data_IF_425858250643
#
_entry.id   IF_425858250643
#
_cell.length_a   1.000
_cell.length_b   1.000
_cell.length_c   1.000
_cell.angle_alpha   90.00
_cell.angle_beta   90.00
_cell.angle_gamma   90.00
#
_symmetry.space_group_name_H-M   'P 1'
#
loop_
_entity.id
_entity.type
_entity.pdbx_description
1 polymer ?
#
# COMPACT_ATOMS: atom_id res chain seq x y z
N UNK A 1 -26.58 -18.20 -16.86
CA UNK A 1 -25.85 -16.93 -16.46
C UNK A 1 -24.89 -17.30 -15.46
N UNK A 2 -23.70 -16.84 -16.74
CA UNK A 2 -21.88 -17.01 -16.12
C UNK A 2 -22.09 -15.68 -15.21
N UNK A 3 -21.77 -16.16 -13.84
CA UNK A 3 -20.97 -14.70 -12.86
C UNK A 3 -19.91 -14.94 -13.84
N UNK A 4 -19.08 -13.99 -14.17
CA UNK A 4 -18.09 -13.39 -14.57
C UNK A 4 -17.69 -12.70 -13.11
N UNK A 5 -16.96 -13.74 -12.02
CA UNK A 5 -15.98 -13.38 -11.47
C UNK A 5 -14.88 -13.20 -11.94
N UNK A 6 -15.19 -11.78 -12.02
CA UNK A 6 -13.49 -11.19 -11.75
C UNK A 6 -12.22 -11.78 -11.03
N UNK A 7 -11.00 -12.25 -11.33
CA UNK A 7 -9.97 -12.58 -10.32
C UNK A 7 -9.68 -11.87 -9.46
N UNK A 8 -9.71 -10.64 -9.57
CA UNK A 8 -9.83 -9.39 -8.81
C UNK A 8 -10.61 -9.21 -7.57
N UNK A 9 -11.61 -9.35 -7.31
CA UNK A 9 -12.88 -9.17 -6.39
C UNK A 9 -12.54 -10.80 -5.84
N UNK A 10 -11.51 -11.35 -5.56
CA UNK A 10 -11.64 -12.80 -4.44
C UNK A 10 -10.71 -12.22 -3.14
N UNK A 11 -11.14 -11.97 -2.28
CA UNK A 11 -10.84 -12.22 -0.91
C UNK A 11 -9.79 -12.45 -0.07
N UNK A 12 -8.93 -12.74 -0.15
CA UNK A 12 -7.79 -14.17 0.24
C UNK A 12 -7.40 -13.77 1.49
N UNK A 13 -7.47 -15.18 2.83
CA UNK A 13 -7.17 -14.73 4.08
C UNK A 13 -5.71 -15.85 4.32
N UNK A 14 -4.85 -14.62 4.88
CA UNK A 14 -3.70 -15.37 4.98
C UNK A 14 -2.92 -14.20 6.08
N UNK A 15 -1.72 -15.11 6.48
CA UNK A 15 -1.47 -15.14 7.60
C UNK A 15 -0.38 -13.52 7.15
N UNK A 16 -0.50 -12.37 8.14
CA UNK A 16 0.37 -11.01 8.38
C UNK A 16 1.39 -11.15 7.75
N UNK A 17 2.70 -11.80 8.26
CA UNK A 17 3.94 -12.77 7.48
C UNK A 17 3.57 -12.58 6.03
N UNK A 18 2.82 -13.25 5.45
CA UNK A 18 2.93 -13.40 4.12
C UNK A 18 2.81 -12.10 3.37
N UNK A 19 2.11 -10.76 4.06
CA UNK A 19 2.11 -9.32 3.11
C UNK A 19 3.26 -9.32 3.40
N UNK A 20 4.81 -9.63 3.99
CA UNK A 20 5.78 -8.43 3.81
C UNK A 20 6.18 -7.41 3.88
N UNK A 21 5.42 -7.00 4.77
CA UNK A 21 5.12 -5.50 5.21
C UNK A 21 6.09 -5.12 5.77
N UNK A 22 6.74 -3.63 5.28
CA UNK A 22 8.02 -2.93 5.83
C UNK A 22 8.21 -2.01 6.57
N UNK A 23 8.84 -1.53 7.95
CA UNK A 23 8.55 -0.48 8.74
C UNK A 23 8.66 0.74 7.72
N UNK A 24 7.46 1.34 8.34
CA UNK A 24 7.47 2.97 7.57
C UNK A 24 6.47 2.99 6.36
N UNK A 25 5.71 1.97 6.14
CA UNK A 25 4.97 1.40 5.41
C UNK A 25 3.57 2.42 6.10
N UNK A 26 2.62 3.07 4.93
CA UNK A 26 1.43 3.69 5.22
C UNK A 26 0.97 2.78 5.46
N UNK A 27 -0.15 3.10 6.57
CA UNK A 27 -1.64 2.70 7.35
C UNK A 27 -2.57 3.43 7.53
N UNK A 28 -3.87 2.88 7.05
CA UNK A 28 -4.88 3.41 7.46
C UNK A 28 -5.70 2.98 8.99
N UNK A 29 -6.16 3.70 9.88
CA UNK A 29 -6.48 3.02 11.33
C UNK A 29 -7.93 3.77 10.94
N UNK A 30 -8.72 2.85 11.76
CA UNK A 30 -10.21 3.16 11.99
C UNK A 30 -10.83 2.73 13.08
N UNK A 31 -11.44 3.17 14.50
CA UNK A 31 -12.08 2.93 14.81
C UNK A 31 -13.42 2.23 15.00
N UNK A 32 -13.69 1.30 15.24
CA UNK A 32 -14.97 1.15 15.13
C UNK A 32 -16.53 1.51 15.99
N UNK A 33 -16.14 2.65 16.12
CA UNK A 33 -17.65 3.59 16.81
C UNK A 33 -17.58 4.53 15.70
N UNK A 34 -19.01 4.39 16.23
CA UNK A 34 -19.64 5.46 14.76
C UNK A 34 -19.32 6.74 14.76
N UNK A 35 -19.08 7.15 13.74
CA UNK A 35 -19.08 9.30 13.65
C UNK A 35 -17.15 8.76 13.40
N UNK A 36 -16.12 7.59 13.53
CA UNK A 36 -14.87 7.76 13.84
C UNK A 36 -14.26 8.12 12.15
N UNK A 37 -13.62 8.98 11.91
CA UNK A 37 -12.90 9.42 10.76
C UNK A 37 -11.58 8.33 10.54
N UNK A 38 -11.21 7.80 9.21
CA UNK A 38 -10.03 7.43 9.30
C UNK A 38 -9.05 8.03 9.52
N UNK A 39 -7.74 7.84 9.87
CA UNK A 39 -6.73 8.23 10.57
C UNK A 39 -5.42 7.82 9.61
N UNK A 40 -4.67 8.41 9.00
CA UNK A 40 -3.23 7.92 8.36
C UNK A 40 -2.23 7.37 9.64
N UNK A 41 -1.40 6.29 9.54
CA UNK A 41 -0.82 5.65 10.10
C UNK A 41 0.66 4.91 10.02
N UNK A 42 1.58 4.94 10.61
CA UNK A 42 2.63 4.16 9.91
C UNK A 42 3.23 2.56 10.66
N UNK A 43 3.13 1.75 10.17
CA UNK A 43 3.68 -0.22 10.20
C UNK A 43 4.87 0.29 10.97
N UNK A 44 5.22 0.16 12.06
CA UNK A 44 6.68 0.11 13.21
C UNK A 44 7.17 -1.77 12.79
N UNK A 45 6.38 -2.68 12.89
CA UNK A 45 6.82 -4.09 13.07
C UNK A 45 5.53 -4.43 13.34
N UNK A 46 6.15 -6.12 13.90
CA UNK A 46 5.26 -6.72 14.18
C UNK A 46 5.96 -7.95 14.93
N UNK A 47 5.48 -8.38 15.96
CA UNK A 47 5.90 -9.78 16.94
C UNK A 47 5.02 -10.72 16.67
N UNK A 48 5.29 -12.11 15.69
CA UNK A 48 4.25 -12.81 15.41
C UNK A 48 3.89 -13.73 16.95
N UNK A 49 2.38 -13.59 16.73
CA UNK A 49 1.60 -14.10 17.74
C UNK A 49 1.40 -13.31 19.15
N UNK A 50 2.18 -12.21 18.58
CA UNK A 50 2.67 -11.20 20.10
C UNK A 50 2.03 -9.67 19.64
N UNK A 51 2.13 -9.09 18.74
CA UNK A 51 1.66 -7.35 18.73
C UNK A 51 1.87 -7.26 17.12
N UNK A 52 1.35 -6.16 17.54
CA UNK A 52 1.83 -5.22 15.51
C UNK A 52 1.96 -3.89 15.85
N UNK A 53 3.03 -3.35 16.06
CA UNK A 53 3.11 -2.03 16.23
C UNK A 53 2.87 -1.10 14.96
N UNK A 54 2.18 0.18 15.60
CA UNK A 54 1.74 0.88 14.97
C UNK A 54 1.96 2.45 15.11
N UNK A 55 2.29 3.63 14.70
CA UNK A 55 2.72 4.97 14.86
C UNK A 55 1.54 5.96 14.02
N UNK A 56 1.75 7.19 14.81
CA UNK A 56 1.51 8.34 13.95
C UNK A 56 1.75 8.28 12.70
N UNK A 57 1.24 8.57 11.44
CA UNK A 57 1.78 9.33 10.33
C UNK A 57 3.08 10.34 10.11
N UNK A 58 2.29 11.64 11.71
CA UNK A 58 3.29 12.13 11.70
C UNK A 58 4.17 12.13 13.01
N UNK A 59 5.43 12.68 12.75
CA UNK A 59 6.62 12.53 13.37
C UNK A 59 6.43 13.36 15.06
N UNK A 60 5.93 14.64 14.31
CA UNK A 60 5.66 15.64 15.57
C UNK A 60 4.04 15.09 16.69
N UNK A 61 3.46 14.26 16.23
CA UNK A 61 2.53 13.69 16.66
C UNK A 61 3.22 13.42 18.28
N UNK A 62 2.40 13.83 19.16
CA UNK A 62 2.57 13.02 20.81
C UNK A 62 1.69 12.19 20.85
N UNK A 63 0.66 11.56 20.60
CA UNK A 63 -0.26 10.75 20.77
C UNK A 63 -0.54 9.66 19.60
N UNK A 64 -0.75 8.68 19.94
CA UNK A 64 -1.83 7.58 19.05
C UNK A 64 -3.14 8.01 18.22
N UNK A 65 -3.32 8.88 19.35
CA UNK A 65 -5.35 8.66 19.18
C UNK A 65 -6.16 7.53 19.38
N UNK A 66 -5.66 6.62 19.87
CA UNK A 66 -5.61 5.27 19.69
C UNK A 66 -5.79 5.43 21.44
N UNK A 67 -6.89 4.12 21.54
CA UNK A 67 -6.94 4.08 23.45
C UNK A 67 -7.20 2.16 23.75
N UNK A 68 -6.46 2.30 24.77
CA UNK A 68 -6.52 0.71 25.38
C UNK A 68 -7.77 0.39 25.83
N UNK A 69 -7.92 -1.12 24.87
CA UNK A 69 -8.87 -1.71 24.65
C UNK A 69 -9.59 -1.60 23.45
N UNK A 70 -9.99 -0.89 22.86
CA UNK A 70 -10.81 -0.35 21.32
C UNK A 70 -10.13 -1.28 20.54
N UNK A 71 -11.42 -1.88 19.33
CA UNK A 71 -11.40 -2.45 18.55
C UNK A 71 -10.90 -1.48 17.37
N UNK A 72 -10.16 -1.39 16.61
CA UNK A 72 -10.08 -0.87 14.84
C UNK A 72 -9.28 -1.46 13.84
N UNK A 73 -10.21 -1.37 12.59
CA UNK A 73 -9.93 -1.63 11.54
C UNK A 73 -8.24 -1.01 11.10
N UNK A 74 -7.69 -2.04 10.71
CA UNK A 74 -6.27 -1.67 10.05
C UNK A 74 -6.40 -2.21 8.47
N UNK A 75 -5.62 -1.21 7.85
CA UNK A 75 -5.77 -0.93 6.05
C UNK A 75 -4.60 -0.72 5.62
N UNK A 76 -4.26 -1.51 5.02
CA UNK A 76 -2.79 -1.03 3.64
C UNK A 76 -2.93 -1.78 2.79
N UNK A 77 -1.78 -0.88 1.41
CA UNK A 77 -1.58 -1.65 0.54
C UNK A 77 -0.36 -1.99 0.41
N UNK A 78 0.21 -3.20 -0.46
CA UNK A 78 1.30 -3.81 -0.41
C UNK A 78 2.48 -3.09 -1.38
N UNK A 79 1.88 -2.56 -2.68
CA UNK A 79 1.66 -2.63 -3.93
C UNK A 79 1.56 -3.48 -4.68
N UNK A 80 0.80 -4.71 -4.44
CA UNK A 80 0.02 -5.83 -5.35
C UNK A 80 -1.08 -6.07 -4.54
N UNK A 81 -1.29 -5.90 -2.70
CA UNK A 81 -2.48 -6.65 -2.04
C UNK A 81 -3.16 -5.37 -0.93
N UNK A 82 -4.21 -4.99 -1.88
CA UNK A 82 -4.96 -4.42 -0.78
C UNK A 82 -4.90 -4.98 0.61
N UNK A 83 -5.11 -4.60 2.02
CA UNK A 83 -5.30 -5.89 3.23
C UNK A 83 -6.03 -4.71 3.91
N UNK A 84 -6.61 -5.79 4.43
CA UNK A 84 -7.20 -4.93 6.10
C UNK A 84 -7.32 -6.51 7.48
N UNK A 85 -7.42 -6.05 8.29
CA UNK A 85 -7.76 -6.42 9.97
C UNK A 85 -8.43 -5.79 11.31
N UNK A 86 -9.05 -6.70 11.48
CA UNK A 86 -9.29 -6.27 12.61
C UNK A 86 -8.75 -6.65 14.22
N UNK A 87 -8.38 -5.56 14.55
CA UNK A 87 -7.08 -5.81 15.92
C UNK A 87 -7.69 -5.23 16.96
N UNK A 88 -7.82 -5.59 18.28
CA UNK A 88 -7.58 -4.93 19.69
C UNK A 88 -6.78 -3.94 20.07
N UNK A 89 -6.77 -2.85 20.43
CA UNK A 89 -5.09 -2.15 20.79
C UNK A 89 -5.38 -2.69 22.42
N UNK A 90 -3.70 -3.23 22.36
CA UNK A 90 -3.23 -3.83 23.85
C UNK A 90 -3.18 -2.83 25.07
N UNK A 91 -1.92 -1.88 24.29
CA UNK A 91 -1.51 -0.79 24.77
C UNK A 91 -1.09 0.94 23.85
N UNK A 92 -0.73 1.64 24.13
CA UNK A 92 -0.01 2.57 24.00
C UNK A 92 0.92 3.18 24.54
N UNK A 93 1.93 3.61 24.16
CA UNK A 93 3.09 4.30 24.49
C UNK A 93 3.10 5.53 23.90
N UNK A 94 4.69 6.23 25.26
CA UNK A 94 4.71 7.51 24.89
C UNK A 94 5.88 7.56 24.82
N UNK A 95 6.55 7.30 25.36
CA UNK A 95 8.26 7.16 25.19
C UNK A 95 8.57 5.56 24.74
N UNK A 96 9.53 5.47 24.11
CA UNK A 96 10.62 6.06 23.34
C UNK A 96 10.18 7.24 22.79
N UNK A 97 9.27 6.42 21.98
CA UNK A 97 8.16 7.75 20.95
C UNK A 97 7.08 7.22 21.01
N UNK A 98 5.79 7.62 20.14
CA UNK A 98 4.52 7.13 19.82
C UNK A 98 4.29 6.30 19.45
N UNK A 99 3.85 5.33 19.83
CA UNK A 99 3.21 4.21 18.93
C UNK A 99 2.20 3.78 19.86
N UNK A 100 1.44 2.71 19.34
CA UNK A 100 0.46 1.84 19.54
C UNK A 100 0.83 0.46 19.72
N UNK A 101 0.46 -0.52 20.69
CA UNK A 101 0.56 -1.87 20.52
C UNK A 101 -0.49 -2.55 20.14
N UNK A 102 -0.70 -3.38 18.79
CA UNK A 102 -2.27 -3.79 18.70
C UNK A 102 -2.04 -5.33 18.91
N UNK A 103 -3.10 -6.40 19.00
CA UNK A 103 -3.35 -7.52 19.38
C UNK A 103 -2.58 -8.40 17.75
N UNK A 104 -2.10 -9.27 17.44
CA UNK A 104 -1.73 -9.89 16.49
C UNK A 104 -2.68 -10.74 15.37
N UNK A 105 -3.18 -10.12 14.57
CA UNK A 105 -4.36 -10.40 13.52
C UNK A 105 -3.90 -12.29 13.34
N UNK A 106 -4.61 -12.92 13.57
CA UNK A 106 -4.94 -14.72 13.65
C UNK A 106 -4.72 -14.52 12.10
N UNK A 107 -5.54 -13.99 11.19
CA UNK A 107 -5.21 -14.04 9.67
C UNK A 107 -5.55 -12.51 9.21
N UNK A 108 -5.02 -12.27 7.90
CA UNK A 108 -5.41 -10.93 7.29
C UNK A 108 -6.73 -10.98 6.15
N UNK A 109 -7.29 -10.52 5.67
CA UNK A 109 -8.20 -10.29 4.30
C UNK A 109 -6.80 -9.31 3.92
N UNK A 110 -6.83 -10.26 2.43
CA UNK A 110 -6.63 -9.45 0.94
C UNK A 110 -6.50 -9.18 -0.10
N UNK A 111 -7.07 -8.75 -1.16
CA UNK A 111 -7.11 -8.75 -1.99
C UNK A 111 -6.10 -8.30 -3.10
N UNK A 112 -5.56 -9.18 -4.59
CA UNK A 112 -4.75 -8.47 -5.14
C UNK A 112 -5.11 -7.50 -6.31
N UNK A 113 -5.02 -6.29 -6.23
CA UNK A 113 -5.24 -5.31 -6.79
C UNK A 113 -4.08 -5.16 -8.21
N UNK A 114 -2.78 -5.47 -8.23
CA UNK A 114 -2.60 -6.02 -9.28
C UNK A 114 -1.28 -6.73 -9.18
N UNK A 115 -1.08 -7.47 -10.69
CA UNK A 115 -0.41 -9.09 -10.67
C UNK A 115 1.01 -8.67 -10.43
N UNK A 116 1.53 -7.72 -10.63
CA UNK A 116 3.00 -7.62 -10.41
C UNK A 116 3.03 -6.34 -9.67
N UNK A 117 4.16 -6.18 -8.27
CA UNK A 117 5.06 -5.31 -8.52
C UNK A 117 4.98 -4.11 -9.21
N UNK A 118 4.99 -2.99 -9.08
CA UNK A 118 5.57 -1.29 -9.46
C UNK A 118 7.01 -0.63 -8.79
N UNK A 119 7.92 -0.75 -9.83
CA UNK A 119 8.76 -0.09 -8.83
C UNK A 119 8.60 1.27 -9.36
N UNK A 120 9.08 2.51 -8.48
CA UNK A 120 9.07 3.96 -8.88
C UNK A 120 10.17 3.71 -9.53
N UNK A 121 10.42 4.84 -10.86
CA UNK A 121 11.91 5.14 -11.06
C UNK A 121 11.92 6.72 -11.33
N UNK A 122 12.83 7.26 -11.69
CA UNK A 122 12.82 8.47 -12.49
C UNK A 122 13.94 8.55 -13.70
N UNK A 123 13.93 7.69 -14.70
CA UNK A 123 14.98 7.19 -15.38
C UNK A 123 14.12 8.10 -16.72
N UNK A 124 15.37 8.98 -17.27
CA UNK A 124 15.03 9.42 -18.64
C UNK A 124 15.35 8.46 -19.45
N UNK A 125 14.48 8.56 -20.48
CA UNK A 125 14.21 7.61 -21.71
C UNK A 125 13.82 8.07 -22.26
N UNK A 126 13.73 7.35 -23.85
CA UNK A 126 13.41 8.51 -25.25
C UNK A 126 12.24 6.88 -25.95
N UNK A 127 11.34 7.69 -26.01
CA UNK A 127 9.83 6.70 -26.97
C UNK A 127 10.30 7.07 -28.56
N UNK A 128 10.24 6.07 -29.27
CA UNK A 128 10.69 6.13 -30.46
C UNK A 128 9.65 6.68 -31.70
N UNK A 129 9.16 7.50 -32.40
CA UNK A 129 8.69 8.00 -33.00
C UNK A 129 9.18 8.11 -34.54
N UNK A 130 7.87 8.12 -35.52
CA UNK A 130 8.69 8.23 -37.16
C UNK A 130 9.24 9.61 -36.94
N UNK A 131 8.74 10.67 -36.42
CA UNK A 131 9.43 11.89 -36.29
C UNK A 131 10.97 12.45 -35.91
N UNK A 132 11.13 11.07 -35.21
CA UNK A 132 12.41 11.01 -34.24
C UNK A 132 12.19 10.46 -32.88
N UNK A 133 13.16 10.21 -32.03
CA UNK A 133 12.85 10.05 -30.80
C UNK A 133 12.73 10.94 -29.94
N UNK A 134 11.78 11.21 -28.76
CA UNK A 134 11.56 12.23 -28.00
C UNK A 134 11.63 11.47 -26.46
N UNK A 135 12.33 12.67 -25.77
CA UNK A 135 12.78 12.23 -24.49
C UNK A 135 11.11 12.66 -23.40
N UNK A 136 11.30 10.98 -22.35
CA UNK A 136 10.59 11.30 -21.90
C UNK A 136 11.10 10.43 -20.72
N UNK A 137 10.60 10.62 -18.85
CA UNK A 137 11.00 10.15 -17.65
C UNK A 137 9.85 9.34 -17.64
N UNK A 138 10.76 8.06 -17.39
CA UNK A 138 10.14 6.52 -17.14
C UNK A 138 9.83 6.86 -15.51
N UNK A 139 8.34 6.49 -15.29
CA UNK A 139 7.89 6.97 -13.57
C UNK A 139 8.19 5.88 -12.68
N UNK A 140 7.31 4.54 -13.49
CA UNK A 140 7.30 3.29 -12.89
C UNK A 140 7.54 2.33 -13.71
N UNK A 141 8.00 1.17 -13.71
CA UNK A 141 7.92 0.20 -14.20
C UNK A 141 7.84 -1.72 -13.66
N UNK A 142 6.75 -2.11 -14.38
CA UNK A 142 7.02 -3.35 -13.64
C UNK A 142 7.02 -4.72 -14.65
N UNK A 143 6.96 -5.89 -14.64
CA UNK A 143 6.68 -7.06 -15.50
C UNK A 143 5.81 -6.76 -16.43
N UNK A 144 4.71 -5.90 -16.18
CA UNK A 144 3.77 -6.16 -16.84
C UNK A 144 3.56 -4.70 -17.84
N UNK A 145 4.36 -3.89 -17.33
CA UNK A 145 4.36 -2.94 -18.46
C UNK A 145 5.12 -1.68 -17.19
N UNK A 146 5.01 0.18 -17.80
CA UNK A 146 5.66 0.79 -17.81
C UNK A 146 4.90 2.27 -17.79
N UNK A 147 5.24 3.20 -17.09
CA UNK A 147 4.29 4.70 -17.06
C UNK A 147 5.57 5.53 -17.08
N UNK A 148 5.17 6.34 -18.12
CA UNK A 148 6.37 7.25 -18.92
C UNK A 148 5.41 8.69 -18.82
N UNK A 149 6.31 9.46 -18.28
CA UNK A 149 5.65 11.25 -18.41
C UNK A 149 6.68 11.66 -19.60
N UNK A 150 5.95 12.29 -20.48
CA UNK A 150 6.20 13.33 -21.45
C UNK A 150 5.22 14.63 -21.40
N UNK A 151 5.94 15.41 -22.20
CA UNK A 151 5.16 16.56 -22.16
C UNK A 151 4.09 17.03 -23.09
N UNK A 152 4.27 16.51 -23.97
CA UNK A 152 2.73 16.25 -25.18
C UNK A 152 2.14 14.94 -25.25
N UNK A 153 1.17 14.72 -25.65
CA UNK A 153 0.38 13.50 -26.06
C UNK A 153 1.78 13.23 -27.33
N UNK A 154 2.05 11.72 -27.00
CA UNK A 154 3.01 11.22 -28.02
C UNK A 154 1.79 10.17 -29.29
N UNK A 155 0.92 9.46 -28.71
CA UNK A 155 -0.01 8.83 -29.24
C UNK A 155 -1.53 8.50 -28.88
N UNK A 156 -2.08 8.12 -29.67
CA UNK A 156 -3.94 8.09 -28.78
C UNK A 156 -4.01 6.51 -28.13
N UNK A 157 -4.84 6.44 -27.10
CA UNK A 157 -4.85 5.13 -26.23
C UNK A 157 -5.26 4.17 -27.01
N UNK A 158 -4.45 2.93 -27.20
CA UNK A 158 -4.26 2.00 -27.90
C UNK A 158 -2.95 1.48 -28.76
N UNK A 159 -2.60 2.73 -28.85
CA UNK A 159 -1.55 2.89 -30.20
C UNK A 159 -0.11 1.86 -29.96
N UNK A 160 0.47 1.41 -30.28
CA UNK A 160 1.87 0.98 -29.86
C UNK A 160 3.04 2.03 -29.80
N UNK A 161 3.82 1.76 -29.05
CA UNK A 161 4.62 2.44 -28.22
C UNK A 161 6.29 1.67 -28.26
N UNK A 162 7.09 2.39 -28.80
CA UNK A 162 8.42 1.60 -28.91
C UNK A 162 9.41 2.63 -27.87
N UNK A 163 9.67 2.33 -26.07
CA UNK A 163 10.61 2.64 -24.90
C UNK A 163 11.89 2.33 -25.33
N UNK A 164 12.94 3.00 -25.50
CA UNK A 164 14.08 2.63 -25.19
C UNK A 164 14.67 2.80 -24.28
N UNK A 165 15.64 1.89 -23.94
CA UNK A 165 16.37 1.67 -22.60
C UNK A 165 17.42 1.17 -22.95
N UNK A 166 18.42 2.26 -22.46
CA UNK A 166 19.96 1.84 -22.39
C UNK A 166 20.72 1.35 -20.93
#
# INVERSE_FOLDING_TARGET
MSTDTSPHDTVLRMPLKALALRSGMALQTRRLVEGTSKKEAQYFGAIEGKGVMVGPHSSDATQTGMETGEVCVVRGFTGQYEFSFLSKVLQTFEKPFVYALLAYPAQVDARLVRQSMRTKTSWPTQVREPGGDVEVALVDISVAGAMIKASSNLAAVGAPLKVVMD
#
